data_IF_164343369109
#
_entry.id   IF_164343369109
#
_cell.length_a   1.000
_cell.length_b   1.000
_cell.length_c   1.000
_cell.angle_alpha   90.00
_cell.angle_beta   90.00
_cell.angle_gamma   90.00
#
_symmetry.space_group_name_H-M   'P 1'
#
loop_
_entity.id
_entity.type
_entity.pdbx_description
1 polymer ?
#
# COMPACT_ATOMS: atom_id res chain seq x y z
N UNK A 1 -7.13 -19.45 1.85
CA UNK A 1 -7.43 -20.23 0.63
C UNK A 1 -7.28 -19.46 -0.68
N UNK A 2 -6.06 -20.41 -1.01
CA UNK A 2 -5.39 -19.75 -2.57
C UNK A 2 -6.15 -19.45 -3.55
N UNK A 3 -6.25 -18.33 -3.67
CA UNK A 3 -7.17 -17.63 -5.41
C UNK A 3 -6.48 -17.83 -6.30
N UNK A 4 -5.05 -17.01 -6.49
CA UNK A 4 -4.29 -17.26 -7.95
C UNK A 4 -3.17 -17.49 -7.48
N UNK A 5 -2.30 -18.49 -8.81
CA UNK A 5 -0.91 -18.80 -8.56
C UNK A 5 -0.68 -18.62 -9.81
N UNK A 6 0.63 -17.66 -9.74
CA UNK A 6 1.10 -17.48 -11.01
C UNK A 6 2.79 -17.93 -11.01
N UNK A 7 4.00 -17.93 -12.08
CA UNK A 7 5.34 -17.70 -11.79
C UNK A 7 5.68 -16.48 -12.53
N UNK A 8 6.04 -15.74 -12.07
CA UNK A 8 5.88 -14.08 -12.17
C UNK A 8 6.86 -13.56 -10.95
N UNK A 9 7.49 -12.32 -11.46
CA UNK A 9 8.49 -11.90 -10.38
C UNK A 9 7.45 -11.12 -9.81
N UNK A 10 7.72 -10.61 -8.41
CA UNK A 10 7.00 -9.63 -7.90
C UNK A 10 7.08 -8.31 -8.06
N UNK A 11 8.85 -8.23 -8.47
CA UNK A 11 9.22 -6.98 -9.35
C UNK A 11 8.88 -6.94 -10.63
N UNK A 12 8.11 -7.39 -11.48
CA UNK A 12 7.63 -7.21 -12.75
C UNK A 12 6.30 -6.60 -12.99
N UNK A 13 6.00 -5.06 -12.41
CA UNK A 13 5.04 -4.65 -12.22
C UNK A 13 3.95 -4.97 -13.36
N UNK A 14 4.35 -4.47 -14.55
CA UNK A 14 3.61 -4.88 -15.71
C UNK A 14 2.89 -5.90 -15.62
N UNK A 15 3.26 -7.57 -15.71
CA UNK A 15 2.77 -8.86 -15.55
C UNK A 15 2.01 -9.02 -14.58
N UNK A 16 2.87 -8.63 -13.08
CA UNK A 16 2.28 -8.26 -11.59
C UNK A 16 0.41 -7.67 -12.04
N UNK A 17 0.93 -6.77 -12.68
CA UNK A 17 -0.52 -5.59 -12.37
C UNK A 17 -1.74 -6.55 -14.05
N UNK A 18 -1.42 -6.68 -14.98
CA UNK A 18 -2.14 -7.76 -16.10
C UNK A 18 -2.31 -8.44 -15.63
N UNK A 19 -1.74 -9.79 -14.37
CA UNK A 19 -2.46 -11.03 -13.59
C UNK A 19 -3.78 -10.59 -12.93
N UNK A 20 -3.14 -9.60 -12.33
CA UNK A 20 -3.99 -9.52 -10.72
C UNK A 20 -4.96 -8.50 -11.14
N UNK A 21 -4.89 -7.46 -12.18
CA UNK A 21 -6.10 -6.22 -12.49
C UNK A 21 -7.73 -6.94 -12.95
N UNK A 22 -7.79 -8.15 -13.02
CA UNK A 22 -9.19 -8.80 -12.80
C UNK A 22 -9.82 -9.38 -11.24
N UNK A 23 -8.87 -9.57 -10.60
CA UNK A 23 -9.42 -9.87 -9.37
C UNK A 23 -9.46 -8.33 -8.45
N UNK A 24 -8.35 -7.64 -8.96
CA UNK A 24 -8.86 -5.89 -8.21
C UNK A 24 -10.12 -5.73 -8.61
N UNK A 25 -10.55 -5.85 -9.74
CA UNK A 25 -12.20 -4.99 -10.69
C UNK A 25 -12.84 -6.06 -9.93
N UNK A 26 -13.05 -7.28 -9.79
CA UNK A 26 -14.00 -7.84 -9.35
C UNK A 26 -14.18 -8.15 -7.66
N UNK A 27 -13.33 -7.63 -7.09
CA UNK A 27 -13.08 -7.27 -5.59
C UNK A 27 -13.66 -5.53 -5.22
N UNK A 28 -13.71 -5.11 -6.20
CA UNK A 28 -13.81 -3.72 -6.30
C UNK A 28 -15.09 -3.30 -6.14
N UNK A 29 -15.54 -4.15 -7.54
CA UNK A 29 -17.41 -4.44 -7.45
C UNK A 29 -17.93 -5.23 -6.70
N UNK A 30 -17.16 -5.94 -5.86
CA UNK A 30 -17.91 -6.58 -4.48
C UNK A 30 -18.09 -5.98 -3.48
N UNK A 31 -17.19 -4.88 -3.35
CA UNK A 31 -17.79 -4.02 -2.31
C UNK A 31 -18.77 -2.73 -2.16
N UNK A 32 -19.56 -2.97 -3.49
CA UNK A 32 -20.44 -2.09 -3.73
C UNK A 32 -22.01 -2.95 -4.18
N UNK A 33 -21.95 -4.17 -3.40
CA UNK A 33 -23.01 -5.67 -4.02
C UNK A 33 -22.90 -6.16 -3.00
N UNK A 34 -24.30 -6.43 -2.83
CA UNK A 34 -24.92 -8.03 -1.78
C UNK A 34 -25.16 -9.23 -2.42
N UNK A 35 -24.40 -10.41 -1.83
CA UNK A 35 -24.34 -11.55 -2.06
C UNK A 35 -25.94 -12.26 -1.62
N UNK A 36 -26.54 -12.51 -2.53
CA UNK A 36 -27.97 -13.29 -2.02
C UNK A 36 -27.20 -14.97 -2.31
N UNK A 37 -27.21 -15.56 -1.46
CA UNK A 37 -27.43 -16.91 -1.11
C UNK A 37 -28.35 -17.84 -0.98
N UNK A 38 -28.65 -19.22 -1.07
CA UNK A 38 -29.67 -19.77 -0.21
C UNK A 38 -28.99 -20.89 0.64
N UNK A 39 -29.06 -20.41 1.62
CA UNK A 39 -28.58 -21.66 3.24
C UNK A 39 -29.45 -22.08 4.37
N UNK A 40 -29.19 -23.53 4.29
CA UNK A 40 -30.64 -24.01 5.24
C UNK A 40 -31.49 -24.06 4.36
N UNK A 41 -32.25 -23.62 3.35
CA UNK A 41 -33.40 -23.23 2.39
C UNK A 41 -33.98 -21.76 2.45
N UNK A 42 -33.02 -21.19 3.04
CA UNK A 42 -33.64 -19.46 3.39
C UNK A 42 -32.86 -18.78 2.35
N UNK A 43 -33.16 -18.02 2.06
CA UNK A 43 -32.29 -16.68 0.95
C UNK A 43 -31.78 -16.02 2.27
N UNK A 44 -30.68 -15.79 2.05
CA UNK A 44 -29.44 -14.92 2.91
C UNK A 44 -28.73 -13.73 2.02
N UNK A 45 -28.71 -12.61 2.66
CA UNK A 45 -27.68 -11.11 2.42
C UNK A 45 -26.74 -11.09 2.67
N UNK A 46 -25.78 -11.47 1.95
CA UNK A 46 -24.09 -10.83 2.82
C UNK A 46 -23.90 -9.60 2.12
N UNK A 47 -22.82 -8.69 2.77
CA UNK A 47 -21.76 -7.85 2.53
C UNK A 47 -20.56 -8.00 2.72
N UNK A 48 -19.41 -7.72 2.43
CA UNK A 48 -17.81 -8.17 2.14
C UNK A 48 -17.35 -7.14 2.37
N UNK A 49 -16.34 -7.00 3.60
CA UNK A 49 -15.01 -6.16 3.54
C UNK A 49 -14.03 -6.90 3.42
N UNK A 50 -13.40 -5.79 2.26
CA UNK A 50 -11.71 -6.83 1.86
C UNK A 50 -10.79 -5.91 3.06
N UNK A 51 -9.85 -6.59 3.69
CA UNK A 51 -8.77 -5.57 4.38
C UNK A 51 -7.76 -6.19 3.93
N UNK A 52 -7.00 -5.72 3.33
CA UNK A 52 -5.77 -6.00 2.75
C UNK A 52 -4.30 -5.92 3.93
N UNK A 53 -4.34 -6.68 4.29
CA UNK A 53 -3.24 -6.63 5.57
C UNK A 53 -1.99 -7.68 5.48
N UNK A 54 -1.90 -8.25 4.90
CA UNK A 54 -0.97 -9.71 4.72
C UNK A 54 0.14 -9.14 3.55
N UNK A 55 0.74 -7.96 3.68
CA UNK A 55 1.26 -7.93 2.81
C UNK A 55 2.82 -7.78 3.34
N UNK A 56 3.83 -7.77 3.24
CA UNK A 56 5.03 -6.80 3.63
C UNK A 56 5.41 -5.43 3.05
N UNK A 57 6.65 -4.90 3.74
CA UNK A 57 6.58 -3.42 3.69
C UNK A 57 7.23 -2.84 1.88
N UNK A 58 7.52 -4.00 1.68
CA UNK A 58 8.36 -4.30 -0.10
C UNK A 58 6.93 -3.97 -0.87
N UNK A 59 6.01 -5.37 -0.97
CA UNK A 59 4.82 -5.47 -1.81
C UNK A 59 3.83 -3.70 -1.53
N UNK A 60 3.45 -3.66 0.10
CA UNK A 60 3.09 -2.11 0.26
C UNK A 60 2.99 -1.15 -0.41
N UNK A 61 4.61 -1.08 -0.31
CA UNK A 61 5.22 0.06 -1.45
C UNK A 61 4.94 0.55 -2.82
N UNK A 62 5.35 -0.88 -3.49
CA UNK A 62 5.06 -1.15 -4.53
C UNK A 62 3.65 -1.45 -5.21
N UNK A 63 2.60 -1.77 -4.62
CA UNK A 63 1.28 -1.44 -4.84
C UNK A 63 0.60 -0.12 -4.78
N UNK A 64 0.96 0.51 -3.79
CA UNK A 64 0.51 2.13 -3.32
C UNK A 64 1.52 2.86 -3.96
N UNK A 65 2.48 2.57 -4.49
CA UNK A 65 3.09 3.68 -5.42
C UNK A 65 4.12 4.52 -4.47
N UNK A 66 4.64 4.04 -3.79
CA UNK A 66 5.87 4.46 -3.22
C UNK A 66 6.62 4.04 -3.50
N UNK A 67 8.05 5.08 -3.08
CA UNK A 67 9.47 4.74 -3.12
C UNK A 67 9.52 3.51 -2.13
N UNK A 68 10.64 2.99 -3.14
CA UNK A 68 11.39 1.16 -2.25
C UNK A 68 11.79 1.98 -1.10
N UNK A 69 12.12 0.71 0.01
CA UNK A 69 12.36 0.87 1.32
C UNK A 69 13.58 1.65 1.92
N UNK A 70 14.39 2.02 1.23
CA UNK A 70 15.91 2.46 1.10
C UNK A 70 15.47 4.19 1.29
N UNK A 71 13.85 5.30 0.57
CA UNK A 71 13.69 6.39 0.78
C UNK A 71 13.54 7.12 1.74
N UNK A 72 13.92 8.46 1.41
CA UNK A 72 13.75 8.99 2.61
C UNK A 72 12.52 9.19 3.34
N UNK A 73 11.41 9.05 2.76
CA UNK A 73 9.85 9.13 2.92
C UNK A 73 9.84 7.65 3.85
N UNK A 74 9.80 7.20 5.34
CA UNK A 74 10.41 5.70 5.81
C UNK A 74 9.64 5.10 6.04
N UNK A 75 7.79 5.85 6.42
CA UNK A 75 6.69 5.30 7.01
C UNK A 75 5.53 5.63 5.57
N UNK A 76 4.96 3.92 5.54
CA UNK A 76 4.07 3.37 4.60
C UNK A 76 2.61 4.49 5.28
N UNK A 77 2.66 4.68 6.55
CA UNK A 77 1.48 5.43 7.29
C UNK A 77 1.22 6.80 7.30
N UNK A 78 2.67 7.42 7.29
CA UNK A 78 2.92 8.99 7.87
C UNK A 78 3.66 9.35 6.51
N UNK A 79 3.73 10.91 6.64
CA UNK A 79 4.44 11.60 6.03
C UNK A 79 6.25 12.23 6.56
N UNK A 80 6.67 11.43 7.50
CA UNK A 80 7.72 11.68 8.07
C UNK A 80 9.27 11.28 7.35
N UNK A 81 9.73 12.19 7.30
CA UNK A 81 11.15 11.88 6.67
C UNK A 81 12.40 11.17 7.88
N UNK A 82 13.37 10.24 7.11
CA UNK A 82 14.09 9.66 7.84
C UNK A 82 14.89 10.76 9.31
N UNK A 83 15.23 11.81 8.91
CA UNK A 83 15.60 12.92 9.76
C UNK A 83 14.81 13.19 10.58
N UNK A 84 13.50 13.54 10.82
CA UNK A 84 12.43 13.83 11.60
C UNK A 84 11.58 13.14 12.26
N UNK A 85 11.50 11.52 11.53
CA UNK A 85 11.18 10.36 12.74
C UNK A 85 12.88 10.11 13.46
N UNK A 86 13.75 10.17 13.40
CA UNK A 86 14.73 10.11 14.17
C UNK A 86 14.63 11.27 15.43
N UNK A 87 14.15 12.28 14.84
CA UNK A 87 14.31 13.84 15.51
C UNK A 87 12.68 13.44 17.05
N UNK A 88 11.80 12.95 16.37
CA UNK A 88 10.54 12.65 16.75
C UNK A 88 10.62 11.57 16.66
N UNK A 89 10.22 10.56 17.55
CA UNK A 89 10.18 9.01 17.48
C UNK A 89 9.05 8.83 18.10
N UNK A 90 8.04 9.39 18.53
CA UNK A 90 6.68 8.76 18.94
C UNK A 90 5.77 9.31 19.02
N UNK A 91 5.64 10.99 18.55
CA UNK A 91 4.42 11.41 18.32
C UNK A 91 4.64 11.66 16.66
N UNK A 92 3.74 10.72 15.84
CA UNK A 92 3.22 10.76 15.09
C UNK A 92 1.63 10.12 14.63
N UNK A 93 1.21 10.79 13.46
CA UNK A 93 -0.32 10.02 13.06
C UNK A 93 -0.22 9.63 11.90
N UNK A 94 -1.38 8.63 12.26
CA UNK A 94 -1.44 7.88 10.16
C UNK A 94 -2.56 8.98 9.53
N UNK A 95 -1.18 9.05 8.21
CA UNK A 95 -2.08 10.75 7.17
C UNK A 95 -2.47 9.80 5.86
N UNK A 96 -1.35 8.49 5.52
CA UNK A 96 -1.50 8.20 4.58
C UNK A 96 -2.74 7.20 4.15
N UNK A 97 -3.35 7.29 3.28
CA UNK A 97 -4.51 6.38 2.51
C UNK A 97 -4.25 5.93 0.60
N UNK A 98 -5.30 5.03 0.57
CA UNK A 98 -5.13 5.13 -0.81
C UNK A 98 -5.56 6.04 -1.83
N UNK A 99 -7.05 6.32 -1.19
CA UNK A 99 -7.26 7.23 -2.37
C UNK A 99 -6.55 8.76 -2.13
N UNK A 100 -5.55 8.99 -1.20
CA UNK A 100 -4.38 10.18 -0.85
C UNK A 100 -3.51 10.36 -2.21
N UNK A 101 -2.95 8.73 -1.92
CA UNK A 101 -1.99 8.44 -2.81
C UNK A 101 -2.27 8.45 -4.70
N UNK A 102 -3.58 8.19 -4.77
CA UNK A 102 -4.01 8.17 -6.08
C UNK A 102 -4.19 9.64 -6.44
N UNK A 103 -4.59 10.65 -5.47
CA UNK A 103 -4.79 12.12 -5.88
C UNK A 103 -3.04 12.44 -5.73
N UNK A 104 -2.05 12.26 -4.63
CA UNK A 104 -0.78 12.59 -4.78
C UNK A 104 -0.28 12.24 -6.56
N UNK A 105 -0.35 11.14 -6.78
CA UNK A 105 0.29 10.14 -7.96
C UNK A 105 -0.56 11.56 -9.28
N UNK A 106 -1.25 11.56 -9.25
CA UNK A 106 -1.95 13.05 -10.38
C UNK A 106 -1.45 14.20 -10.06
N UNK A 107 -1.17 14.93 -9.22
CA UNK A 107 0.19 16.26 -8.66
C UNK A 107 1.36 15.88 -9.55
N UNK A 108 2.46 14.29 -8.90
CA UNK A 108 3.24 13.88 -9.12
C UNK A 108 3.22 13.86 -11.17
N UNK A 109 1.97 13.28 -11.75
CA UNK A 109 2.20 12.85 -13.85
C UNK A 109 1.52 14.51 -13.87
N UNK A 110 1.16 15.56 -13.41
CA UNK A 110 0.46 16.70 -13.65
C UNK A 110 1.47 17.97 -14.00
N UNK A 111 2.25 17.85 -12.55
CA UNK A 111 3.02 18.93 -12.27
C UNK A 111 2.11 20.09 -12.46
N UNK A 112 0.80 20.72 -11.55
CA UNK A 112 0.59 21.36 -12.17
C UNK A 112 1.01 23.03 -11.23
N UNK A 113 2.44 23.20 -10.52
CA UNK A 113 2.56 24.21 -10.78
C UNK A 113 3.91 24.29 -11.52
N UNK A 114 4.57 23.36 -11.88
CA UNK A 114 5.74 23.53 -13.00
C UNK A 114 6.87 23.50 -11.72
N UNK A 115 6.86 22.55 -10.39
CA UNK A 115 7.99 22.78 -9.81
C UNK A 115 9.26 21.66 -10.43
N UNK A 116 10.44 22.01 -10.00
CA UNK A 116 11.87 21.31 -10.26
C UNK A 116 11.39 19.65 -9.25
N UNK A 117 12.44 18.82 -9.91
CA UNK A 117 11.76 17.53 -9.38
C UNK A 117 11.82 17.28 -7.89
N UNK A 118 12.83 17.72 -7.63
CA UNK A 118 13.26 17.85 -6.33
C UNK A 118 12.30 18.47 -5.05
N UNK A 119 11.23 19.16 -5.54
CA UNK A 119 10.19 20.59 -4.51
C UNK A 119 8.79 19.57 -5.31
N UNK A 120 8.99 18.29 -6.31
CA UNK A 120 7.81 18.39 -6.87
C UNK A 120 7.51 16.54 -5.58
N UNK A 121 8.72 16.09 -5.84
CA UNK A 121 8.81 14.85 -4.94
C UNK A 121 8.87 15.20 -3.47
N UNK A 122 8.72 16.19 -2.97
CA UNK A 122 8.64 16.62 -1.53
C UNK A 122 7.10 17.16 -1.91
N UNK A 123 6.15 17.56 -2.47
CA UNK A 123 4.74 18.15 -2.33
C UNK A 123 4.14 16.63 -1.97
N UNK A 124 4.13 15.15 -3.07
CA UNK A 124 4.04 14.21 -3.30
C UNK A 124 4.59 13.46 -1.93
N UNK A 125 5.51 13.83 -1.28
CA UNK A 125 6.09 12.57 -0.48
C UNK A 125 6.28 11.52 -0.75
N UNK A 126 6.91 11.14 -1.73
CA UNK A 126 7.42 10.32 -2.54
C UNK A 126 6.37 9.79 -2.88
N UNK A 127 5.29 9.90 -3.46
CA UNK A 127 4.16 8.93 -4.10
C UNK A 127 4.44 9.33 -5.80
N UNK A 128 5.53 8.65 -6.29
CA UNK A 128 5.68 8.37 -7.91
C UNK A 128 5.10 7.71 -9.01
N UNK A 129 4.76 6.70 -8.76
CA UNK A 129 4.42 5.88 -9.24
C UNK A 129 2.61 5.73 -9.00
N UNK A 130 1.70 4.92 -10.13
CA UNK A 130 -0.21 5.07 -9.65
C UNK A 130 -0.46 3.93 -8.94
N UNK A 131 -0.70 4.39 -7.89
CA UNK A 131 -1.03 3.00 -6.89
C UNK A 131 -2.22 2.62 -7.48
N UNK A 132 -1.95 0.62 -7.51
CA UNK A 132 -2.52 -0.11 -7.92
C UNK A 132 -3.81 -0.67 -7.04
N UNK A 133 -3.35 -1.35 -6.00
CA UNK A 133 -4.05 -2.03 -4.76
C UNK A 133 -4.47 -1.43 -3.46
N UNK A 134 -5.44 -1.10 -3.36
CA UNK A 134 -5.08 -0.79 -2.33
C UNK A 134 -5.29 -1.88 -0.79
N UNK A 135 -4.66 -1.03 -0.34
CA UNK A 135 -4.02 -1.95 1.34
C UNK A 135 -4.38 -0.97 2.44
N UNK A 136 -4.98 -2.04 3.48
CA UNK A 136 -5.48 -0.98 4.44
C UNK A 136 -3.87 -0.76 5.37
N UNK A 137 -4.29 0.69 6.17
CA UNK A 137 -2.95 1.17 7.02
C UNK A 137 -2.63 0.57 7.70
N UNK A 138 -1.34 -0.79 8.24
CA UNK A 138 -1.24 -1.28 9.25
C UNK A 138 0.25 -1.99 9.27
N UNK A 139 0.69 -2.25 9.96
CA UNK A 139 2.00 -2.95 10.50
C UNK A 139 1.54 -4.61 10.14
N UNK A 140 2.70 -5.03 9.63
CA UNK A 140 3.11 -6.28 9.49
C UNK A 140 3.77 -6.88 10.64
N UNK A 141 3.14 -7.82 11.43
CA UNK A 141 3.53 -8.34 12.62
C UNK A 141 5.35 -9.21 12.79
N UNK A 142 5.12 -9.86 11.44
CA UNK A 142 6.49 -11.03 11.15
C UNK A 142 7.26 -10.29 10.87
N UNK A 143 6.60 -9.24 10.10
CA UNK A 143 8.82 -8.90 9.37
C UNK A 143 9.34 -7.58 10.23
N UNK A 144 8.22 -6.84 11.13
CA UNK A 144 8.61 -6.25 11.94
C UNK A 144 9.26 -6.90 12.85
N UNK A 145 9.03 -8.42 13.81
CA UNK A 145 9.73 -9.20 14.59
C UNK A 145 10.96 -9.27 13.90
N UNK A 146 11.25 -10.00 12.75
CA UNK A 146 12.91 -10.13 12.20
C UNK A 146 13.22 -8.98 12.10
N UNK A 147 12.88 -7.85 11.38
CA UNK A 147 13.26 -6.53 11.63
C UNK A 147 13.73 -6.04 12.93
N UNK A 148 13.46 -5.93 13.85
CA UNK A 148 13.74 -5.55 15.15
C UNK A 148 14.98 -6.28 15.78
N UNK A 149 14.60 -7.83 15.50
CA UNK A 149 15.54 -8.78 15.77
C UNK A 149 17.03 -8.29 15.27
N UNK A 150 16.96 -8.21 13.80
CA UNK A 150 18.02 -8.09 13.06
C UNK A 150 18.94 -6.37 13.49
N UNK A 151 18.05 -5.48 13.70
CA UNK A 151 18.66 -4.57 14.31
C UNK A 151 19.48 -4.49 15.53
N UNK A 152 18.69 -5.74 16.72
CA UNK A 152 18.96 -5.74 18.07
C UNK A 152 20.66 -6.74 17.58
N UNK A 153 20.71 -7.67 16.91
CA UNK A 153 22.13 -8.20 16.34
C UNK A 153 23.03 -7.50 16.12
N UNK A 154 23.02 -6.12 15.28
CA UNK A 154 23.93 -5.27 14.59
C UNK A 154 24.35 -4.79 16.17
N UNK A 155 23.06 -4.04 17.17
CA UNK A 155 23.41 -3.65 18.31
C UNK A 155 24.74 -4.26 19.56
N UNK A 156 24.27 -5.35 19.65
CA UNK A 156 25.05 -6.23 20.27
C UNK A 156 26.63 -6.98 19.72
#
# INVERSE_FOLDING_TARGET
>A
RPLSLMFVDESDHETLTAILGPVVGERDAMKQSRLLLTLGGLQRSFRFHFRGTGYDEKMVRELEGLEASGSTYVCTLCDSTRAEASSNMVLHSITRSHDENLERYEVWRTNPFSESAEELRDRVKGVSAKPFLETQPTLDALHCDIGNATEFYKIF
#
